data_IF_606798347507
#
_entry.id   IF_606798347507
#
_cell.length_a   1.000
_cell.length_b   1.000
_cell.length_c   1.000
_cell.angle_alpha   90.00
_cell.angle_beta   90.00
_cell.angle_gamma   90.00
#
_symmetry.space_group_name_H-M   'P 1'
#
loop_
_entity.id
_entity.type
_entity.pdbx_description
1 polymer ?
#
# COMPACT_ATOMS: atom_id res chain seq x y z
N UNK A 1 -40.88 5.00 23.60
CA UNK A 1 -41.43 5.38 22.85
C UNK A 1 -40.18 6.57 22.27
N UNK A 2 -39.83 5.64 21.10
CA UNK A 2 -38.21 6.51 20.72
C UNK A 2 -39.35 8.02 19.19
N UNK A 3 -38.50 8.57 19.69
CA UNK A 3 -39.13 9.83 18.64
C UNK A 3 -38.40 9.56 16.84
N UNK A 4 -39.37 9.59 16.17
CA UNK A 4 -38.83 8.99 14.82
C UNK A 4 -38.26 10.01 14.08
N UNK A 5 -37.82 11.24 14.33
CA UNK A 5 -37.09 12.41 13.91
C UNK A 5 -35.83 13.08 14.61
N UNK A 6 -35.13 12.06 15.63
CA UNK A 6 -33.89 12.28 15.61
C UNK A 6 -32.91 11.59 14.83
N UNK A 7 -33.18 10.36 14.32
CA UNK A 7 -32.01 9.63 13.70
C UNK A 7 -32.37 10.34 11.88
N UNK A 8 -32.67 11.13 11.35
CA UNK A 8 -32.36 11.42 10.48
C UNK A 8 -31.18 12.78 10.19
N UNK A 9 -30.89 13.54 11.23
CA UNK A 9 -29.91 14.53 11.20
C UNK A 9 -28.65 13.94 11.86
N UNK A 10 -28.49 12.37 12.37
CA UNK A 10 -27.17 12.06 12.44
C UNK A 10 -26.70 11.34 10.96
N UNK A 11 -25.08 11.69 10.52
CA UNK A 11 -24.43 11.07 9.74
C UNK A 11 -23.52 10.15 10.44
N UNK A 12 -23.72 9.09 9.90
CA UNK A 12 -22.13 7.95 10.69
C UNK A 12 -21.42 7.72 9.22
N UNK A 13 -20.07 7.59 9.94
CA UNK A 13 -18.89 7.11 8.41
C UNK A 13 -18.09 5.80 9.29
N UNK A 14 -18.12 4.60 8.55
CA UNK A 14 -17.45 4.10 9.38
C UNK A 14 -15.99 4.11 8.02
N UNK A 15 -15.14 3.68 9.29
CA UNK A 15 -13.58 4.23 8.53
C UNK A 15 -12.59 2.79 9.01
N UNK A 16 -12.33 2.52 8.01
CA UNK A 16 -11.37 1.28 7.83
C UNK A 16 -9.90 1.72 7.75
N UNK A 17 -9.32 2.48 8.82
CA UNK A 17 -8.01 2.66 8.91
C UNK A 17 -6.65 2.70 8.09
N UNK A 18 -5.82 3.09 7.94
CA UNK A 18 -4.95 3.33 7.24
C UNK A 18 -4.12 2.28 8.05
N UNK A 19 -2.95 1.60 7.13
CA UNK A 19 -1.75 0.49 7.37
C UNK A 19 -2.55 -0.93 7.78
N UNK A 20 -3.73 -1.25 7.19
CA UNK A 20 -4.94 -2.59 7.74
C UNK A 20 -4.40 -3.28 6.10
N UNK A 21 -4.62 -4.52 6.45
CA UNK A 21 -4.26 -5.47 5.29
C UNK A 21 -4.93 -5.00 4.52
N UNK A 22 -4.54 -5.17 3.04
CA UNK A 22 -4.97 -4.58 1.75
C UNK A 22 -5.77 -5.89 1.35
N UNK A 23 -5.01 -7.41 1.04
CA UNK A 23 -5.49 -8.43 0.52
C UNK A 23 -6.92 -9.33 1.05
N UNK A 24 -7.42 -8.46 2.12
CA UNK A 24 -8.84 -9.05 3.31
C UNK A 24 -9.18 -8.10 3.17
N UNK A 25 -10.83 -8.09 3.01
CA UNK A 25 -11.55 -7.28 2.61
C UNK A 25 -11.85 -7.30 4.72
N UNK A 26 -12.27 -6.07 4.95
CA UNK A 26 -13.01 -6.09 6.41
C UNK A 26 -14.40 -6.02 6.55
N UNK A 27 -15.11 -6.87 6.42
CA UNK A 27 -16.74 -7.11 6.24
C UNK A 27 -17.33 -6.34 7.63
N UNK A 28 -16.82 -5.72 8.83
CA UNK A 28 -17.32 -5.25 9.71
C UNK A 28 -17.85 -4.17 9.35
N UNK A 29 -17.21 -3.22 8.49
CA UNK A 29 -17.97 -1.77 8.40
C UNK A 29 -18.80 -1.75 7.00
N UNK A 30 -18.61 -2.73 6.34
CA UNK A 30 -20.06 -3.13 5.44
C UNK A 30 -21.32 -3.47 6.45
N UNK A 31 -21.02 -4.63 7.06
CA UNK A 31 -22.14 -5.10 7.84
C UNK A 31 -22.87 -4.25 8.93
N UNK A 32 -22.13 -3.07 9.45
CA UNK A 32 -22.23 -1.94 10.87
C UNK A 32 -23.33 -1.11 9.81
N UNK A 33 -22.67 -0.81 8.21
CA UNK A 33 -23.19 0.48 7.31
C UNK A 33 -24.28 0.00 6.61
N UNK A 34 -24.46 -1.31 6.28
CA UNK A 34 -26.11 -1.82 5.97
C UNK A 34 -26.79 -2.27 7.53
N UNK A 35 -26.84 -2.43 8.62
CA UNK A 35 -27.35 -2.34 9.54
C UNK A 35 -27.96 -1.03 9.93
N UNK A 36 -27.11 0.18 9.66
CA UNK A 36 -27.75 1.40 10.24
C UNK A 36 -28.32 2.50 9.05
N UNK A 37 -27.92 1.69 7.69
CA UNK A 37 -29.05 2.22 6.61
C UNK A 37 -30.15 1.83 6.74
N UNK A 38 -30.55 0.58 7.28
CA UNK A 38 -31.85 -0.43 7.14
C UNK A 38 -32.55 0.08 8.29
N UNK A 39 -31.89 0.72 9.70
CA UNK A 39 -32.47 1.34 10.46
C UNK A 39 -32.78 2.97 10.48
N UNK A 40 -32.76 3.59 9.25
CA UNK A 40 -32.99 4.96 8.67
C UNK A 40 -31.74 5.96 9.39
N UNK A 41 -30.89 5.48 9.46
CA UNK A 41 -29.33 6.77 9.50
C UNK A 41 -28.97 6.97 8.44
N UNK A 42 -28.29 7.96 7.89
CA UNK A 42 -27.29 8.08 6.89
C UNK A 42 -25.98 7.49 7.13
N UNK A 43 -25.71 6.39 7.19
CA UNK A 43 -24.09 5.84 6.91
C UNK A 43 -23.55 5.59 5.59
N UNK A 44 -22.24 6.41 5.78
CA UNK A 44 -21.36 6.11 5.11
C UNK A 44 -20.30 5.06 4.96
N UNK A 45 -19.32 4.42 4.58
CA UNK A 45 -18.42 3.82 4.77
C UNK A 45 -17.14 4.11 3.96
N UNK A 46 -16.13 3.74 4.13
CA UNK A 46 -14.51 4.40 3.41
C UNK A 46 -13.70 3.37 4.19
N UNK A 47 -12.50 2.98 3.37
CA UNK A 47 -11.54 2.81 3.13
C UNK A 47 -10.13 3.46 2.74
N UNK A 48 -9.71 4.08 3.89
CA UNK A 48 -9.09 4.67 3.96
C UNK A 48 -7.57 4.37 3.80
N UNK A 49 -7.38 3.06 4.12
CA UNK A 49 -6.13 1.79 3.35
C UNK A 49 -5.56 1.98 2.25
N UNK A 50 -6.88 1.38 1.73
CA UNK A 50 -7.06 0.94 0.14
C UNK A 50 -6.81 2.35 -0.34
N UNK A 51 -7.48 3.70 -0.17
CA UNK A 51 -7.75 4.58 -0.76
C UNK A 51 -6.24 4.61 -0.65
N UNK A 52 -5.79 4.98 0.35
CA UNK A 52 -3.90 5.98 0.69
C UNK A 52 -2.93 5.05 -0.12
N UNK A 53 -3.41 3.18 -0.36
CA UNK A 53 -1.91 2.63 -0.80
C UNK A 53 -2.22 2.78 -2.67
N UNK A 54 -4.09 3.23 -3.15
CA UNK A 54 -3.78 3.34 -4.75
C UNK A 54 -3.69 5.00 -4.99
N UNK A 55 -3.43 5.75 -4.53
CA UNK A 55 -3.22 7.01 -4.46
C UNK A 55 -1.47 7.22 -4.27
N UNK A 56 -1.12 6.74 -3.50
CA UNK A 56 0.19 6.71 -3.22
C UNK A 56 1.09 5.97 -4.64
N UNK A 57 0.72 5.23 -4.89
CA UNK A 57 1.00 3.77 -5.97
C UNK A 57 0.24 4.26 -7.37
N UNK A 58 0.54 5.85 -7.14
CA UNK A 58 -0.46 6.27 -8.84
C UNK A 58 0.70 6.67 -9.57
N UNK A 59 0.60 6.87 -10.77
CA UNK A 59 2.31 7.90 -11.53
C UNK A 59 1.89 9.22 -10.58
N UNK A 60 0.94 9.94 -10.34
CA UNK A 60 0.91 10.78 -9.27
C UNK A 60 1.52 11.24 -8.09
N UNK A 61 0.77 10.18 -7.29
CA UNK A 61 1.77 9.84 -6.16
C UNK A 61 3.84 9.46 -5.95
N UNK A 62 3.82 8.35 -7.04
CA UNK A 62 5.16 8.28 -7.18
C UNK A 62 5.95 9.65 -7.53
N UNK A 63 5.34 10.74 -8.09
CA UNK A 63 6.09 11.64 -8.22
C UNK A 63 6.07 12.26 -7.40
N UNK A 64 5.04 13.06 -6.43
CA UNK A 64 5.49 13.14 -5.10
C UNK A 64 6.41 12.92 -4.13
N UNK A 65 6.46 11.26 -4.20
CA UNK A 65 7.18 10.56 -3.42
C UNK A 65 8.71 10.83 -3.92
N UNK A 66 8.96 10.98 -5.47
CA UNK A 66 10.06 11.12 -6.23
C UNK A 66 10.73 12.52 -5.54
N UNK A 67 9.47 13.34 -5.48
CA UNK A 67 10.24 14.70 -5.18
C UNK A 67 10.88 14.62 -3.37
N UNK A 68 9.96 13.55 -2.43
CA UNK A 68 10.62 13.51 -1.28
C UNK A 68 11.93 13.08 -1.21
N UNK A 69 12.25 12.14 -2.24
CA UNK A 69 13.20 11.12 -1.99
C UNK A 69 14.39 11.91 -2.87
N UNK A 70 14.53 13.22 -3.40
CA UNK A 70 14.97 13.78 -4.01
C UNK A 70 15.57 14.77 -2.94
N UNK A 71 14.58 15.15 -1.91
CA UNK A 71 14.65 16.32 -1.06
C UNK A 71 15.91 15.46 0.03
N UNK A 72 16.17 14.14 0.45
CA UNK A 72 16.94 13.53 1.14
C UNK A 72 18.68 14.01 0.94
N UNK A 73 19.53 14.35 1.74
CA UNK A 73 20.78 14.20 1.02
C UNK A 73 21.31 12.72 1.10
N UNK A 74 21.91 12.81 -0.06
CA UNK A 74 23.38 11.76 -0.95
C UNK A 74 23.19 10.43 -0.24
N UNK A 75 23.76 11.13 1.08
CA UNK A 75 24.46 10.03 2.06
C UNK A 75 23.31 9.49 3.15
N UNK A 76 22.07 10.28 3.02
CA UNK A 76 20.94 9.42 3.39
C UNK A 76 20.02 8.60 2.87
N UNK A 77 20.43 8.49 1.33
CA UNK A 77 19.31 7.35 0.29
C UNK A 77 19.95 5.90 0.85
N UNK A 78 18.58 5.42 1.09
CA UNK A 78 18.59 3.81 0.89
C UNK A 78 19.20 3.43 -0.22
N UNK A 79 19.11 2.10 -0.50
CA UNK A 79 19.57 1.39 -1.81
C UNK A 79 18.04 1.33 -2.24
N UNK A 80 17.01 1.30 -1.45
CA UNK A 80 15.86 1.35 -2.52
C UNK A 80 15.18 2.79 -2.72
N UNK A 81 15.79 3.79 -2.13
CA UNK A 81 15.43 5.43 -2.32
C UNK A 81 16.32 4.82 -3.92
N UNK A 82 17.78 4.97 -3.90
CA UNK A 82 18.57 5.05 -5.01
C UNK A 82 18.04 4.21 -6.36
N UNK A 83 17.71 3.10 -6.20
CA UNK A 83 17.23 2.18 -7.17
C UNK A 83 15.83 3.07 -7.87
N UNK A 84 14.65 3.29 -6.82
CA UNK A 84 13.75 4.04 -7.26
C UNK A 84 14.32 5.13 -8.36
N UNK A 85 14.79 6.48 -7.55
CA UNK A 85 15.25 7.49 -8.30
C UNK A 85 16.33 7.25 -9.90
N UNK A 86 16.95 5.80 -10.11
CA UNK A 86 17.87 5.47 -11.17
C UNK A 86 16.80 4.92 -11.84
N UNK A 87 15.33 4.71 -11.49
CA UNK A 87 14.91 3.73 -12.87
C UNK A 87 13.17 4.36 -12.62
N UNK A 88 13.10 5.61 -12.43
CA UNK A 88 11.89 6.51 -11.48
C UNK A 88 11.16 6.21 -13.23
N UNK A 89 11.44 6.70 -14.32
CA UNK A 89 10.42 6.01 -15.24
C UNK A 89 10.12 4.96 -15.53
N UNK A 90 10.39 3.87 -15.50
CA UNK A 90 10.09 2.64 -15.64
C UNK A 90 8.78 2.35 -14.33
N UNK A 91 8.96 3.38 -12.81
CA UNK A 91 8.27 3.36 -11.77
C UNK A 91 7.01 3.60 -12.50
N UNK A 92 7.06 4.67 -12.99
CA UNK A 92 6.05 5.84 -13.02
C UNK A 92 5.32 5.14 -14.64
N UNK A 93 5.36 4.40 -15.35
CA UNK A 93 4.79 4.09 -16.43
C UNK A 93 4.43 2.71 -16.10
N UNK A 94 5.28 1.88 -14.89
CA UNK A 94 4.37 0.46 -14.91
C UNK A 94 3.30 0.65 -13.51
N UNK A 95 3.45 1.68 -12.94
CA UNK A 95 2.59 1.12 -11.43
C UNK A 95 1.31 1.15 -11.97
N UNK A 96 0.72 1.80 -12.81
CA UNK A 96 -0.67 1.68 -12.96
C UNK A 96 -1.24 0.26 -13.55
N UNK A 97 -0.60 -0.04 -14.68
CA UNK A 97 -0.77 -1.45 -14.90
C UNK A 97 -0.43 -2.64 -14.18
N UNK A 98 0.62 -2.28 -12.89
CA UNK A 98 0.78 -3.52 -12.30
C UNK A 98 -0.21 -3.46 -10.79
N UNK A 99 -1.12 -1.73 -10.65
CA UNK A 99 -1.80 -2.29 -10.29
C UNK A 99 -3.73 -2.92 -10.42
N UNK A 100 -3.55 -2.64 -11.71
CA UNK A 100 -4.63 -3.37 -12.39
C UNK A 100 -4.94 -4.54 -12.62
N UNK A 101 -3.22 -5.19 -12.60
CA UNK A 101 -3.19 -6.47 -13.10
C UNK A 101 -3.21 -7.44 -11.31
N UNK A 102 -2.46 -6.92 -10.14
CA UNK A 102 -3.21 -6.99 -8.79
C UNK A 102 -4.35 -7.19 -8.47
N UNK A 103 -5.16 -5.99 -8.94
CA UNK A 103 -6.50 -6.24 -8.86
C UNK A 103 -7.39 -6.99 -9.93
N UNK A 104 -6.56 -7.79 -10.85
CA UNK A 104 -7.19 -8.78 -11.29
C UNK A 104 -7.88 -8.36 -12.71
N UNK A 105 -7.97 -6.82 -12.92
CA UNK A 105 -8.48 -6.40 -14.45
C UNK A 105 -7.59 -6.29 -15.90
N UNK A 106 -6.22 -6.68 -15.44
CA UNK A 106 -5.83 -7.01 -16.68
C UNK A 106 -4.49 -8.54 -16.02
N UNK A 107 -5.40 -9.64 -16.50
CA UNK A 107 -4.99 -10.47 -16.60
C UNK A 107 -3.65 -11.28 -17.33
N UNK A 108 -3.69 -10.40 -18.82
CA UNK A 108 -2.51 -10.59 -19.77
C UNK A 108 -1.17 -10.18 -19.25
N UNK A 109 -1.00 -9.14 -18.59
CA UNK A 109 0.27 -8.92 -17.98
C UNK A 109 0.90 -9.92 -17.39
N UNK A 110 0.41 -10.84 -17.28
CA UNK A 110 1.16 -12.06 -15.85
C UNK A 110 2.46 -12.97 -16.88
N UNK A 111 2.29 -13.07 -18.15
CA UNK A 111 3.40 -13.38 -18.99
C UNK A 111 4.96 -12.33 -18.66
N UNK A 112 4.09 -11.02 -19.09
CA UNK A 112 5.68 -10.29 -19.12
C UNK A 112 6.08 -10.12 -17.80
N UNK A 113 5.08 -9.69 -16.85
CA UNK A 113 5.89 -9.77 -15.43
C UNK A 113 6.51 -10.77 -14.61
N UNK A 114 5.99 -12.22 -14.92
CA UNK A 114 6.16 -13.57 -15.53
C UNK A 114 7.76 -13.37 -15.66
N UNK A 115 8.25 -12.86 -16.95
CA UNK A 115 9.35 -13.01 -17.50
C UNK A 115 10.64 -12.13 -17.30
N UNK A 116 10.47 -11.51 -16.35
CA UNK A 116 10.84 -10.60 -15.23
C UNK A 116 11.75 -9.52 -16.50
N UNK A 117 11.56 -8.90 -17.34
CA UNK A 117 11.48 -7.53 -17.76
C UNK A 117 10.73 -6.26 -18.23
N UNK A 118 9.70 -6.47 -17.26
CA UNK A 118 8.58 -5.71 -17.52
C UNK A 118 8.83 -4.81 -15.82
N UNK A 119 8.48 -5.21 -14.96
CA UNK A 119 8.99 -4.60 -13.81
C UNK A 119 10.32 -3.84 -13.82
N UNK A 120 10.82 -2.51 -13.37
CA UNK A 120 12.36 -2.15 -12.42
C UNK A 120 12.21 -3.25 -11.06
N UNK A 121 13.83 -3.78 -11.26
CA UNK A 121 13.80 -4.15 -10.04
C UNK A 121 14.48 -3.76 -9.30
N UNK A 122 14.24 -3.19 -7.55
CA UNK A 122 14.78 -2.97 -6.98
C UNK A 122 15.51 -4.51 -5.88
N UNK A 123 15.84 -3.81 -4.74
CA UNK A 123 16.67 -4.37 -3.68
C UNK A 123 16.22 -6.00 -3.53
N UNK A 124 14.82 -5.53 -3.20
CA UNK A 124 13.82 -7.14 -2.75
C UNK A 124 13.81 -8.05 -3.44
N UNK A 125 14.32 -7.87 -5.11
CA UNK A 125 14.63 -9.04 -5.94
C UNK A 125 16.04 -9.67 -5.88
N UNK A 126 16.79 -9.00 -5.35
CA UNK A 126 18.43 -9.55 -5.40
C UNK A 126 18.03 -10.71 -4.56
N UNK A 127 17.39 -11.31 -3.89
CA UNK A 127 16.80 -12.77 -2.96
C UNK A 127 16.99 -14.12 -4.32
N UNK A 128 16.32 -13.27 -5.52
CA UNK A 128 16.00 -14.25 -6.91
C UNK A 128 16.85 -14.78 -7.59
N UNK A 129 18.39 -13.94 -6.87
CA UNK A 129 19.36 -13.34 -7.94
C UNK A 129 20.36 -14.89 -7.15
N UNK A 130 20.31 -15.26 -5.80
CA UNK A 130 21.33 -15.77 -4.91
C UNK A 130 21.07 -17.41 -5.02
N UNK A 131 20.12 -17.72 -6.00
CA UNK A 131 19.89 -19.24 -6.35
C UNK A 131 20.65 -19.44 -8.03
N UNK A 132 21.43 -18.58 -8.69
CA UNK A 132 22.07 -18.86 -9.81
C UNK A 132 23.27 -19.57 -10.49
N UNK A 133 22.99 -20.63 -9.36
CA UNK A 133 24.20 -21.94 -9.52
C UNK A 133 23.32 -22.92 -10.84
N UNK A 134 23.89 -22.80 -11.81
CA UNK A 134 23.59 -23.54 -12.69
C UNK A 134 22.86 -24.75 -13.18
N UNK A 135 21.05 -24.55 -12.32
CA UNK A 135 20.52 -25.71 -12.02
C UNK A 135 18.94 -25.67 -12.53
N UNK A 136 18.34 -24.66 -11.73
CA UNK A 136 16.98 -24.42 -11.56
C UNK A 136 16.89 -22.99 -11.31
N UNK A 137 15.79 -22.45 -11.89
CA UNK A 137 15.23 -21.10 -11.66
C UNK A 137 14.58 -21.68 -10.27
N UNK A 138 14.74 -20.68 -8.98
CA UNK A 138 14.00 -20.97 -8.26
C UNK A 138 12.36 -20.33 -8.23
N UNK A 139 12.17 -19.69 -9.17
CA UNK A 139 10.91 -19.33 -9.43
C UNK A 139 9.94 -20.44 -10.34
N UNK A 140 11.08 -20.89 -11.09
CA UNK A 140 10.57 -22.13 -11.78
C UNK A 140 10.30 -23.59 -10.68
N UNK A 141 11.05 -23.68 -9.83
CA UNK A 141 10.58 -24.32 -9.30
C UNK A 141 9.48 -24.25 -7.87
N UNK A 142 9.78 -22.81 -7.67
CA UNK A 142 8.57 -22.78 -6.79
C UNK A 142 6.85 -22.82 -7.37
N UNK A 143 6.82 -22.15 -8.39
CA UNK A 143 6.14 -22.05 -9.28
C UNK A 143 5.20 -22.94 -10.27
N UNK A 144 6.18 -23.85 -10.64
CA UNK A 144 6.43 -24.45 -12.52
C UNK A 144 5.70 -23.89 -13.77
N UNK A 145 5.55 -24.54 -14.15
CA UNK A 145 4.52 -24.45 -15.50
C UNK A 145 3.46 -23.59 -15.43
N UNK A 146 2.58 -23.88 -14.71
CA UNK A 146 0.95 -23.91 -14.27
C UNK A 146 0.96 -22.73 -12.77
N UNK A 147 1.87 -22.13 -12.56
CA UNK A 147 2.20 -21.46 -11.68
C UNK A 147 2.32 -19.77 -11.90
N UNK A 148 2.50 -19.57 -13.35
CA UNK A 148 3.03 -17.96 -13.98
C UNK A 148 1.86 -16.94 -13.61
N UNK A 149 0.69 -16.95 -13.06
CA UNK A 149 0.02 -16.23 -12.63
C UNK A 149 0.52 -15.83 -11.04
N UNK A 150 0.76 -16.80 -10.42
CA UNK A 150 1.10 -16.53 -8.72
C UNK A 150 2.49 -16.31 -8.57
N UNK A 151 3.65 -16.84 -9.80
CA UNK A 151 4.89 -16.11 -9.95
C UNK A 151 4.55 -14.73 -10.54
N UNK A 152 4.13 -14.17 -11.19
CA UNK A 152 3.38 -12.80 -11.38
C UNK A 152 3.57 -11.85 -10.27
N UNK A 153 1.98 -12.17 -9.73
CA UNK A 153 1.99 -11.96 -8.67
C UNK A 153 3.03 -11.79 -7.48
N UNK A 154 3.75 -13.00 -7.03
CA UNK A 154 5.19 -12.62 -6.17
C UNK A 154 6.46 -11.78 -6.53
N UNK A 155 5.94 -11.51 -8.04
CA UNK A 155 7.11 -10.29 -8.40
C UNK A 155 6.97 -9.10 -8.54
N UNK A 156 5.10 -8.96 -8.70
CA UNK A 156 4.30 -7.87 -8.56
C UNK A 156 4.28 -7.18 -6.58
N UNK A 157 4.44 -8.57 -5.61
CA UNK A 157 4.34 -8.15 -4.78
C UNK A 157 5.84 -8.01 -3.92
N UNK A 158 7.08 -8.29 -4.45
CA UNK A 158 8.70 -7.60 -4.53
C UNK A 158 8.58 -6.41 -4.99
N UNK A 159 8.08 -5.92 -6.12
CA UNK A 159 8.10 -4.64 -6.28
C UNK A 159 7.48 -3.27 -5.94
N UNK A 160 5.87 -3.98 -4.95
CA UNK A 160 5.38 -3.34 -4.52
C UNK A 160 6.07 -2.51 -3.08
N UNK A 161 6.87 -3.64 -2.31
CA UNK A 161 7.52 -3.71 -1.14
C UNK A 161 9.16 -3.15 -1.72
N UNK A 162 9.46 -3.40 -2.38
CA UNK A 162 10.76 -1.66 -2.80
C UNK A 162 10.27 -0.58 -2.91
N UNK A 163 8.95 -0.24 -3.06
CA UNK A 163 7.93 0.66 -3.39
C UNK A 163 7.62 1.43 -1.91
N UNK A 164 7.26 0.52 -0.80
CA UNK A 164 6.91 0.31 0.73
C UNK A 164 8.29 1.22 1.25
N UNK A 165 9.72 0.38 0.69
CA UNK A 165 10.75 0.71 1.44
C UNK A 165 10.78 2.43 1.07
N UNK A 166 10.64 2.75 0.04
CA UNK A 166 11.40 3.94 -0.44
C UNK A 166 10.15 4.86 0.17
N UNK A 167 8.90 4.33 0.27
CA UNK A 167 8.00 5.24 1.24
C UNK A 167 8.13 5.37 2.93
N UNK A 168 9.18 4.37 3.29
CA UNK A 168 9.54 4.19 4.92
C UNK A 168 10.66 5.15 4.61
N UNK A 169 11.35 4.99 3.99
CA UNK A 169 12.88 5.45 4.04
C UNK A 169 12.65 7.32 3.71
N UNK A 170 11.65 7.71 3.09
CA UNK A 170 11.88 9.37 2.08
C UNK A 170 10.97 10.00 2.73
N UNK A 171 9.31 9.47 2.75
CA UNK A 171 8.09 9.97 3.48
C UNK A 171 7.93 9.62 5.14
N UNK A 172 7.81 8.91 5.73
CA UNK A 172 7.63 8.53 7.03
C UNK A 172 7.98 6.83 7.27
N UNK A 173 8.73 7.02 8.13
CA UNK A 173 9.67 5.83 9.32
C UNK A 173 8.35 4.81 9.37
N UNK A 174 7.25 4.65 10.08
CA UNK A 174 6.38 4.33 10.36
C UNK A 174 5.45 3.80 8.77
N UNK A 175 5.72 3.87 7.95
CA UNK A 175 4.91 3.23 6.81
C UNK A 175 5.38 2.03 6.58
N UNK A 176 3.98 0.91 6.62
CA UNK A 176 4.00 -0.47 6.25
C UNK A 176 2.96 -0.52 5.14
N UNK A 177 2.23 -1.36 4.25
CA UNK A 177 0.96 -1.48 3.80
C UNK A 177 0.84 -2.69 5.17
N UNK A 178 1.22 -3.56 5.46
CA UNK A 178 0.58 -4.35 6.23
C UNK A 178 0.95 -4.03 7.63
N UNK A 179 0.38 -3.97 8.97
CA UNK A 179 0.72 -4.01 10.03
C UNK A 179 0.06 -5.39 10.80
N UNK A 180 0.30 -6.82 11.36
CA UNK A 180 0.46 -7.46 12.09
C UNK A 180 -0.69 -6.87 13.04
N UNK A 181 -1.50 -7.62 13.71
CA UNK A 181 -2.64 -7.37 14.88
C UNK A 181 -1.39 -7.16 16.41
N UNK A 182 -0.35 -7.82 16.31
CA UNK A 182 0.76 -7.75 17.44
C UNK A 182 1.21 -6.96 18.05
N UNK A 183 1.56 -6.29 16.29
CA UNK A 183 2.14 -4.78 16.05
C UNK A 183 1.33 -3.62 16.40
N UNK A 184 -0.08 -3.69 15.94
CA UNK A 184 -1.36 -2.97 16.50
C UNK A 184 -1.61 -3.03 17.75
N UNK A 185 -1.64 -3.97 18.76
CA UNK A 185 -1.57 -4.50 20.01
C UNK A 185 -0.91 -4.00 21.15
N UNK A 186 0.58 -3.68 20.26
CA UNK A 186 1.27 -3.37 21.01
C UNK A 186 1.15 -1.76 22.18
N UNK A 187 0.77 -1.87 23.28
CA UNK A 187 0.54 -0.93 24.02
C UNK A 187 1.22 0.31 23.99
N UNK A 188 1.64 1.65 23.66
CA UNK A 188 2.26 2.32 24.66
C UNK A 188 2.17 2.56 25.84
N UNK A 189 3.36 2.97 26.85
CA UNK A 189 3.78 3.12 28.01
C UNK A 189 2.54 4.67 28.59
N UNK A 190 2.99 5.74 27.95
CA UNK A 190 2.65 6.69 28.11
C UNK A 190 1.76 7.49 26.45
N UNK A 191 1.67 8.53 26.71
CA UNK A 191 0.53 9.32 25.42
C UNK A 191 1.68 9.85 24.67
N UNK A 192 3.30 10.30 25.17
CA UNK A 192 3.90 11.06 24.86
C UNK A 192 4.46 10.82 23.27
N UNK A 193 4.54 9.64 22.95
CA UNK A 193 4.67 8.88 21.52
C UNK A 193 3.26 9.32 20.61
N UNK A 194 2.67 9.43 20.66
CA UNK A 194 1.13 9.60 20.33
C UNK A 194 1.74 11.84 20.08
N UNK A 195 2.00 12.11 21.18
CA UNK A 195 2.07 13.64 21.23
C UNK A 195 3.22 14.08 20.84
N UNK A 196 4.03 13.16 20.56
CA UNK A 196 5.42 13.97 19.40
C UNK A 196 4.70 13.71 18.34
N UNK A 197 4.08 12.24 17.66
CA UNK A 197 3.42 12.63 16.77
C UNK A 197 2.51 13.19 16.07
N UNK A 198 2.12 13.57 16.56
CA UNK A 198 0.85 14.88 16.39
C UNK A 198 1.28 16.40 16.61
N UNK A 199 2.63 16.50 17.45
CA UNK A 199 3.39 17.90 17.10
C UNK A 199 3.97 18.39 15.67
N UNK A 200 4.14 17.11 15.14
CA UNK A 200 5.42 17.24 13.48
C UNK A 200 4.76 17.50 12.82
N UNK A 201 4.60 18.39 11.83
CA UNK A 201 4.49 18.84 10.40
C UNK A 201 3.52 17.82 9.40
N UNK A 202 2.21 18.04 9.04
CA UNK A 202 1.72 16.82 8.41
C UNK A 202 2.96 16.50 7.24
N UNK A 203 3.17 15.28 6.94
CA UNK A 203 3.72 14.86 5.87
C UNK A 203 2.76 14.05 4.57
N UNK A 204 3.33 13.43 3.37
CA UNK A 204 2.89 13.13 2.01
C UNK A 204 1.40 12.31 2.44
N UNK A 205 1.56 11.38 3.49
CA UNK A 205 0.66 10.11 3.87
C UNK A 205 -0.53 11.52 4.86
N UNK A 206 0.27 12.16 5.71
CA UNK A 206 -1.08 13.00 6.15
C UNK A 206 -1.89 13.81 5.46
N UNK A 207 -1.39 14.40 4.54
CA UNK A 207 -1.95 14.83 3.40
C UNK A 207 -3.12 14.66 2.29
N UNK A 208 -2.12 13.24 2.12
CA UNK A 208 -3.35 12.45 1.50
C UNK A 208 -4.60 11.61 2.13
N UNK A 209 -4.08 11.22 3.11
CA UNK A 209 -5.26 11.00 4.71
C UNK A 209 -6.30 11.86 4.55
N UNK A 210 -6.17 13.03 4.88
CA UNK A 210 -6.37 14.23 4.71
C UNK A 210 -7.57 14.69 3.44
N UNK A 211 -7.21 14.05 2.63
CA UNK A 211 -8.39 14.79 1.12
C UNK A 211 -8.63 13.23 1.21
N UNK A 212 -8.63 12.20 1.54
CA UNK A 212 -9.33 11.23 1.15
C UNK A 212 -10.57 11.02 2.32
N UNK A 213 -10.37 11.96 3.12
CA UNK A 213 -11.56 11.95 4.27
C UNK A 213 -12.20 13.20 4.27
N UNK A 214 -12.13 14.12 3.53
CA UNK A 214 -12.66 15.27 3.04
C UNK A 214 -13.39 15.03 1.93
#
# INVERSE_FOLDING_TARGET
LVHPNAHSEMRVLSVIPPMTQLNTPYPSTAYITGFLREQGFHAQQIDLALGLALELLSPVGLQQVREKALSLAVELRSASVNAFLDHFPRYETTIAATIAFLQGRDATLCHRIAGRGFLPEGPRFASLDVFDDDSADPLAWAFGALGQQDRARHLATLYLNDLADVLRDAVDEGFEFVRYAERLAASQPSFDALAEALAQPPNLIDITLERLAL
#
